data_IF_810233463697
#
_entry.id   IF_810233463697
#
_cell.length_a   1.000
_cell.length_b   1.000
_cell.length_c   1.000
_cell.angle_alpha   90.00
_cell.angle_beta   90.00
_cell.angle_gamma   90.00
#
_symmetry.space_group_name_H-M   'P 1'
#
loop_
_entity.id
_entity.type
_entity.pdbx_description
1 polymer ?
#
# COMPACT_ATOMS: atom_id res chain seq x y z
N UNK A 1 8.50 -9.86 20.23
CA UNK A 1 8.79 -8.45 19.13
C UNK A 1 8.75 -7.10 20.08
N UNK A 2 9.30 -6.57 19.51
CA UNK A 2 10.01 -4.79 19.93
C UNK A 2 8.65 -3.97 19.19
N UNK A 3 9.20 -3.13 19.79
CA UNK A 3 8.52 -2.58 18.92
C UNK A 3 9.07 -1.50 17.35
N UNK A 4 10.04 -1.38 17.26
CA UNK A 4 10.99 -1.38 16.24
C UNK A 4 10.85 -2.39 15.28
N UNK A 5 10.63 -3.73 15.74
CA UNK A 5 10.54 -5.08 14.62
C UNK A 5 9.22 -4.88 14.16
N UNK A 6 8.18 -4.52 14.88
CA UNK A 6 6.59 -4.21 14.36
C UNK A 6 6.85 -3.29 13.55
N UNK A 7 7.35 -2.11 13.54
CA UNK A 7 7.05 -0.83 12.09
C UNK A 7 8.42 -1.82 11.30
N UNK A 8 9.16 -2.16 11.29
CA UNK A 8 10.01 -2.79 10.24
C UNK A 8 8.92 -3.69 9.66
N UNK A 9 8.41 -4.52 10.03
CA UNK A 9 6.99 -5.40 9.53
C UNK A 9 5.89 -4.56 8.63
N UNK A 10 5.69 -3.23 9.73
CA UNK A 10 4.74 -2.57 9.07
C UNK A 10 5.29 -1.83 7.33
N UNK A 11 6.66 -1.31 7.59
CA UNK A 11 7.78 -0.82 6.52
C UNK A 11 7.81 -1.71 5.17
N UNK A 12 8.02 -3.43 5.64
CA UNK A 12 8.19 -4.05 4.50
C UNK A 12 6.73 -4.82 3.87
N UNK A 13 5.71 -4.31 4.71
CA UNK A 13 4.39 -4.61 4.36
C UNK A 13 4.32 -3.58 3.47
N UNK A 14 4.09 -2.24 4.11
CA UNK A 14 3.85 -1.00 2.86
C UNK A 14 4.68 -0.89 1.53
N UNK A 15 5.40 -1.46 1.85
CA UNK A 15 6.33 -1.06 0.39
C UNK A 15 6.20 -2.38 -0.59
N UNK A 16 6.06 -3.47 0.54
CA UNK A 16 5.32 -4.61 -0.63
C UNK A 16 3.73 -4.35 -1.55
N UNK A 17 3.03 -3.48 -0.60
CA UNK A 17 1.46 -2.98 -1.16
C UNK A 17 1.92 -1.89 -1.86
N UNK A 18 2.76 -1.00 -2.33
CA UNK A 18 2.94 0.13 -3.12
C UNK A 18 3.55 -0.33 -4.56
N UNK A 19 4.36 -1.60 -4.03
CA UNK A 19 4.73 -2.60 -5.07
C UNK A 19 4.05 -3.48 -6.08
N UNK A 20 2.82 -3.56 -5.75
CA UNK A 20 1.73 -4.22 -6.22
C UNK A 20 0.82 -3.18 -7.36
N UNK A 21 0.73 -2.59 -7.15
CA UNK A 21 -0.30 -0.96 -7.81
C UNK A 21 0.98 -1.32 -9.22
N UNK A 22 2.48 -1.32 -9.56
CA UNK A 22 3.43 -1.78 -10.05
C UNK A 22 3.30 -2.85 -10.66
N UNK A 23 2.47 -3.69 -10.34
CA UNK A 23 2.43 -5.31 -11.12
C UNK A 23 1.11 -5.57 -11.71
N UNK A 24 -0.12 -4.30 -11.82
CA UNK A 24 -0.65 -4.27 -12.89
C UNK A 24 -0.81 -4.26 -14.05
N UNK A 25 -1.01 -4.75 -14.58
CA UNK A 25 -0.99 -4.96 -16.29
C UNK A 25 -0.49 -3.50 -17.02
N UNK A 26 -0.96 -2.48 -16.56
CA UNK A 26 -0.95 -1.35 -17.39
C UNK A 26 0.18 -0.74 -16.35
N UNK A 27 1.09 -0.80 -15.32
CA UNK A 27 2.19 0.14 -14.54
C UNK A 27 3.43 -0.96 -14.41
N UNK A 28 4.50 -0.14 -14.13
CA UNK A 28 5.99 -0.70 -13.99
C UNK A 28 6.28 -0.06 -13.10
N UNK A 29 7.16 -0.96 -12.14
CA UNK A 29 8.36 -1.01 -11.16
C UNK A 29 9.54 -0.59 -11.91
N UNK A 30 10.52 0.51 -11.62
CA UNK A 30 11.47 0.43 -11.49
C UNK A 30 12.35 0.81 -10.61
N UNK A 31 13.59 0.05 -10.19
CA UNK A 31 14.05 0.09 -8.94
C UNK A 31 15.69 0.62 -9.60
N UNK A 32 16.39 1.43 -9.05
CA UNK A 32 17.47 1.91 -9.63
C UNK A 32 19.13 1.64 -8.49
N UNK A 33 18.26 0.84 -7.19
CA UNK A 33 19.29 0.36 -6.41
C UNK A 33 19.00 1.28 -5.35
N UNK A 34 19.12 2.19 -5.29
CA UNK A 34 18.38 3.42 -4.48
C UNK A 34 17.30 4.25 -3.80
N UNK A 35 16.25 3.87 -4.86
CA UNK A 35 14.62 3.85 -4.34
C UNK A 35 14.13 3.31 -5.70
N UNK A 36 13.09 2.68 -5.00
CA UNK A 36 12.19 2.10 -6.13
C UNK A 36 10.96 3.05 -6.62
N UNK A 37 10.61 3.52 -7.47
CA UNK A 37 9.19 4.38 -7.53
C UNK A 37 7.69 3.19 -8.77
N UNK A 38 6.65 3.48 -8.48
CA UNK A 38 5.92 2.78 -9.49
C UNK A 38 5.08 4.17 -10.63
N UNK A 39 4.62 3.81 -12.02
CA UNK A 39 4.51 4.27 -12.42
C UNK A 39 3.47 3.99 -13.52
N UNK A 40 2.61 4.46 -14.47
CA UNK A 40 1.83 3.90 -15.76
C UNK A 40 2.46 3.68 -16.43
N UNK A 41 2.49 2.41 -17.55
CA UNK A 41 3.31 2.39 -18.74
C UNK A 41 2.80 4.00 -19.62
N UNK A 42 3.98 3.93 -20.43
CA UNK A 42 3.81 4.74 -21.70
C UNK A 42 2.49 5.40 -21.86
N UNK A 43 2.05 6.05 -22.39
CA UNK A 43 0.33 6.10 -22.82
C UNK A 43 -1.10 5.83 -21.58
N UNK A 44 -0.52 5.39 -20.85
CA UNK A 44 -1.53 5.05 -19.86
C UNK A 44 -2.36 6.02 -18.39
N UNK A 45 -3.27 5.52 -17.77
CA UNK A 45 -3.22 6.16 -16.40
C UNK A 45 -3.21 5.19 -15.40
N UNK A 46 -2.70 5.81 -14.42
CA UNK A 46 -2.87 5.37 -12.78
C UNK A 46 -1.19 6.07 -11.92
N UNK A 47 -1.74 5.35 -11.09
CA UNK A 47 -0.78 6.10 -9.87
C UNK A 47 0.38 6.13 -9.78
N UNK A 48 1.56 6.70 -9.29
CA UNK A 48 2.96 6.79 -9.06
C UNK A 48 3.11 7.17 -7.44
N UNK A 49 4.40 6.62 -6.93
CA UNK A 49 5.10 6.78 -6.12
C UNK A 49 6.61 6.37 -6.03
N UNK A 50 6.99 7.05 -5.08
CA UNK A 50 8.67 6.71 -5.20
C UNK A 50 8.25 5.96 -3.57
N UNK A 51 9.01 5.03 -3.64
CA UNK A 51 8.91 4.16 -1.87
C UNK A 51 10.28 3.30 -1.64
N UNK A 52 10.61 2.66 -0.87
CA UNK A 52 12.10 2.29 -0.62
C UNK A 52 12.86 2.99 -0.91
N UNK A 53 13.24 3.83 -0.34
CA UNK A 53 14.65 4.90 -0.28
C UNK A 53 15.56 4.28 0.46
N UNK A 54 16.86 3.95 -0.59
CA UNK A 54 17.75 3.04 0.48
C UNK A 54 19.15 3.85 0.22
N UNK A 55 19.01 5.33 1.04
CA UNK A 55 20.31 6.13 0.46
C UNK A 55 21.27 6.54 1.94
N UNK A 56 20.62 6.54 3.29
CA UNK A 56 21.30 6.70 4.72
C UNK A 56 22.20 5.96 5.06
N UNK A 57 23.32 4.91 3.83
CA UNK A 57 24.31 5.16 4.41
C UNK A 57 25.37 5.41 3.51
N UNK A 58 24.64 6.42 2.43
CA UNK A 58 25.38 6.73 1.21
C UNK A 58 26.15 8.26 2.24
N UNK A 59 27.85 8.54 1.60
CA UNK A 59 27.90 10.28 1.58
C UNK A 59 27.13 11.43 1.86
N UNK A 60 26.97 12.20 2.61
CA UNK A 60 25.73 13.46 2.42
C UNK A 60 25.78 14.39 1.29
N UNK A 61 26.95 14.12 0.21
CA UNK A 61 26.62 14.82 -0.90
C UNK A 61 26.02 14.33 -1.76
N UNK A 62 26.31 12.77 -2.04
CA UNK A 62 25.33 11.75 -2.31
C UNK A 62 24.51 11.55 -2.35
N UNK A 63 24.05 11.39 -1.08
CA UNK A 63 22.60 11.47 -0.78
C UNK A 63 21.71 13.24 -1.72
N UNK A 64 22.19 14.27 -1.36
CA UNK A 64 21.47 15.30 -1.42
C UNK A 64 21.45 14.76 -2.91
N UNK A 65 22.21 14.83 -3.76
CA UNK A 65 21.91 14.56 -5.35
C UNK A 65 20.93 13.41 -5.65
N UNK A 66 20.53 12.49 -5.01
CA UNK A 66 19.72 11.31 -4.47
C UNK A 66 18.22 12.15 -4.40
N UNK A 67 18.16 12.97 -3.30
CA UNK A 67 17.04 13.72 -3.34
C UNK A 67 16.85 14.67 -4.06
N UNK A 68 17.39 15.40 -4.86
CA UNK A 68 16.90 16.55 -5.85
C UNK A 68 16.31 15.78 -6.98
N UNK A 69 17.44 14.54 -7.53
CA UNK A 69 16.58 13.74 -8.52
C UNK A 69 15.30 13.29 -8.05
N UNK A 70 15.44 12.59 -6.65
CA UNK A 70 13.57 12.48 -6.35
C UNK A 70 12.66 13.40 -6.56
N UNK A 71 12.69 14.99 -5.92
CA UNK A 71 11.99 15.75 -6.13
C UNK A 71 11.77 16.53 -7.27
N UNK A 72 12.60 15.90 -8.75
CA UNK A 72 12.58 16.47 -9.72
C UNK A 72 11.75 15.41 -10.45
N UNK A 73 11.20 14.23 -10.04
CA UNK A 73 10.32 13.22 -10.30
C UNK A 73 9.12 13.61 -10.51
N UNK A 74 8.65 14.78 -9.42
CA UNK A 74 7.41 15.29 -9.19
C UNK A 74 6.30 14.03 -8.73
N UNK A 75 6.82 13.33 -8.56
CA UNK A 75 6.13 11.88 -7.80
C UNK A 75 5.79 12.05 -6.26
N UNK A 76 4.63 11.94 -5.27
CA UNK A 76 4.13 11.33 -4.07
C UNK A 76 5.88 10.65 -3.56
N UNK A 77 5.92 10.56 -2.43
CA UNK A 77 7.04 10.15 -1.37
C UNK A 77 6.31 9.34 -0.41
N UNK A 78 6.41 8.03 -0.58
CA UNK A 78 6.07 7.16 0.61
C UNK A 78 7.37 6.24 1.45
N UNK A 79 7.56 7.46 2.60
CA UNK A 79 8.91 7.42 2.96
C UNK A 79 8.53 6.29 4.31
N UNK A 80 8.97 5.00 4.76
CA UNK A 80 9.58 4.50 5.57
C UNK A 80 9.10 4.96 7.05
N UNK A 81 8.31 4.26 8.45
CA UNK A 81 7.94 5.19 9.34
C UNK A 81 9.64 4.91 10.12
N UNK A 82 10.69 3.17 9.57
CA UNK A 82 12.02 4.07 10.31
C UNK A 82 12.79 4.50 9.44
N UNK A 83 12.83 5.59 8.40
CA UNK A 83 13.72 6.26 8.03
C UNK A 83 14.02 7.18 8.86
N UNK A 84 15.27 7.27 8.63
CA UNK A 84 16.25 8.26 9.44
C UNK A 84 15.53 9.91 9.85
N UNK A 85 15.86 10.38 11.11
CA UNK A 85 15.67 11.72 11.07
C UNK A 85 15.95 12.92 9.73
N UNK A 86 17.32 12.38 9.40
CA UNK A 86 18.45 13.61 8.17
C UNK A 86 17.24 12.91 6.86
N UNK A 87 16.93 11.88 6.60
CA UNK A 87 16.69 11.18 5.16
C UNK A 87 15.00 11.88 5.62
N UNK A 88 14.18 11.93 5.94
CA UNK A 88 13.11 12.32 6.55
C UNK A 88 13.16 14.02 6.14
N UNK A 89 14.27 14.51 6.79
CA UNK A 89 14.66 15.90 6.95
C UNK A 89 14.77 16.47 5.42
N UNK A 90 15.63 15.56 4.45
CA UNK A 90 15.84 15.78 3.11
C UNK A 90 14.61 15.37 2.28
N UNK A 91 13.65 14.58 2.18
CA UNK A 91 12.58 14.78 1.84
C UNK A 91 11.64 15.55 1.72
N UNK A 92 11.32 15.75 3.00
CA UNK A 92 10.03 16.84 3.59
C UNK A 92 10.39 18.12 3.75
N UNK A 93 11.87 18.70 3.98
CA UNK A 93 12.25 19.87 4.69
C UNK A 93 12.11 19.77 5.92
N UNK A 94 11.61 19.52 6.62
CA UNK A 94 10.76 19.56 8.19
C UNK A 94 11.59 18.40 8.99
N UNK A 95 11.84 18.73 10.42
CA UNK A 95 12.16 17.83 11.46
C UNK A 95 10.77 16.62 11.81
N UNK A 96 11.41 15.42 11.54
CA UNK A 96 10.49 14.19 11.68
C UNK A 96 9.78 14.54 13.55
N UNK A 97 8.60 14.38 13.32
CA UNK A 97 7.79 14.30 14.31
C UNK A 97 7.65 13.28 15.17
N UNK A 98 8.13 12.91 16.49
CA UNK A 98 7.74 11.87 16.82
C UNK A 98 6.86 11.86 17.94
N UNK A 99 6.12 10.83 18.10
CA UNK A 99 4.70 10.62 18.99
C UNK A 99 3.71 11.53 18.68
N UNK A 100 2.92 11.56 17.71
CA UNK A 100 2.28 12.59 16.98
C UNK A 100 0.78 12.17 18.22
N UNK A 101 -0.20 12.88 18.79
CA UNK A 101 -1.45 12.36 19.86
C UNK A 101 -2.50 12.86 19.12
N UNK A 102 -2.10 13.83 18.44
CA UNK A 102 -3.95 14.19 17.68
C UNK A 102 -3.27 13.93 16.09
N UNK A 103 -4.84 12.91 15.66
CA UNK A 103 -5.31 12.76 14.40
C UNK A 103 -5.69 13.60 13.85
N UNK A 104 -5.86 13.57 12.55
CA UNK A 104 -6.51 14.29 11.67
C UNK A 104 -7.08 13.52 10.70
N UNK A 105 -8.08 13.74 9.64
CA UNK A 105 -8.35 13.13 8.94
C UNK A 105 -7.95 12.53 7.41
N UNK A 106 -7.00 13.88 7.60
CA UNK A 106 -5.84 13.52 6.39
C UNK A 106 -4.37 12.64 6.51
N UNK A 107 -4.45 12.37 7.91
CA UNK A 107 -3.36 11.43 8.63
C UNK A 107 -3.53 10.30 8.21
N UNK A 108 -2.16 9.45 7.44
CA UNK A 108 -1.94 8.24 7.27
C UNK A 108 -1.68 7.23 8.70
N UNK A 109 -2.09 6.54 8.84
CA UNK A 109 -2.52 5.47 10.16
C UNK A 109 -1.67 3.97 9.79
N UNK A 110 -0.86 3.97 10.73
CA UNK A 110 -0.45 2.02 10.34
C UNK A 110 -0.83 1.88 11.70
N UNK A 111 -1.47 0.34 11.51
CA UNK A 111 -2.11 -0.70 12.15
C UNK A 111 -1.49 -1.69 12.61
N UNK A 112 -1.36 -2.39 13.65
CA UNK A 112 -0.78 -3.54 13.35
C UNK A 112 -1.54 -4.10 14.24
N UNK A 113 -1.70 -5.75 13.95
CA UNK A 113 -2.42 -6.53 14.77
C UNK A 113 -1.82 -7.81 15.01
N UNK A 114 -0.91 -8.43 15.94
CA UNK A 114 -0.59 -9.28 15.98
C UNK A 114 -1.15 -10.65 16.24
N UNK A 115 -0.60 -12.39 16.13
CA UNK A 115 -1.37 -13.06 16.19
C UNK A 115 -2.16 -13.51 17.05
N UNK A 116 -1.46 -13.33 18.22
CA UNK A 116 -1.95 -13.14 19.50
C UNK A 116 -3.32 -11.93 20.37
N UNK A 117 -3.15 -11.46 19.49
CA UNK A 117 -4.03 -10.16 19.35
C UNK A 117 -5.58 -10.55 18.45
N UNK A 118 -5.42 -11.29 18.15
CA UNK A 118 -6.93 -11.52 17.06
C UNK A 118 -7.92 -11.88 18.01
N UNK A 119 -8.93 -11.02 17.48
CA UNK A 119 -10.33 -11.22 18.22
C UNK A 119 -10.95 -12.38 18.14
N UNK A 120 -12.07 -12.59 19.09
CA UNK A 120 -12.87 -13.48 19.11
C UNK A 120 -14.11 -13.11 17.87
N UNK A 121 -14.07 -14.13 16.57
CA UNK A 121 -15.08 -13.52 15.85
C UNK A 121 -16.66 -13.99 16.17
N UNK A 122 -17.80 -13.13 16.19
CA UNK A 122 -18.94 -14.38 16.66
C UNK A 122 -19.39 -14.97 15.06
N UNK A 123 -19.77 -15.82 14.70
CA UNK A 123 -20.54 -16.00 13.61
C UNK A 123 -21.89 -15.73 13.22
N UNK A 124 -21.92 -14.86 12.50
CA UNK A 124 -23.65 -14.42 12.42
C UNK A 124 -23.96 -15.47 10.59
N UNK A 125 -24.94 -14.71 10.50
CA UNK A 125 -25.59 -14.94 9.14
C UNK A 125 -25.31 -14.28 7.74
N UNK A 126 -24.29 -13.08 8.04
CA UNK A 126 -22.88 -13.04 6.85
C UNK A 126 -22.40 -14.02 6.29
N UNK A 127 -21.71 -13.80 5.38
CA UNK A 127 -20.94 -15.09 4.64
C UNK A 127 -20.06 -13.45 4.01
N UNK A 128 -18.99 -14.02 4.11
CA UNK A 128 -17.24 -13.89 3.60
C UNK A 128 -16.96 -14.71 2.27
N UNK A 129 -17.34 -14.19 1.08
CA UNK A 129 -16.95 -14.79 -0.34
C UNK A 129 -15.47 -14.69 -1.25
N UNK A 130 -14.72 -15.52 -0.89
CA UNK A 130 -13.24 -14.75 -1.75
C UNK A 130 -13.99 -14.78 -3.27
N UNK A 131 -13.35 -13.96 -3.78
CA UNK A 131 -13.20 -13.47 -5.64
C UNK A 131 -12.40 -14.41 -5.78
N UNK A 132 -12.96 -15.21 -6.97
CA UNK A 132 -13.17 -16.52 -8.00
C UNK A 132 -12.91 -16.52 -9.16
N UNK A 133 -13.55 -15.09 -9.78
CA UNK A 133 -13.51 -14.86 -11.17
C UNK A 133 -13.44 -13.47 -11.22
N UNK A 134 -13.20 -13.07 -12.75
CA UNK A 134 -12.92 -11.58 -12.81
C UNK A 134 -14.85 -10.65 -13.14
N UNK A 135 -15.57 -11.48 -13.38
CA UNK A 135 -17.01 -10.78 -12.78
C UNK A 135 -17.22 -10.50 -11.11
N UNK A 136 -16.67 -11.63 -10.12
CA UNK A 136 -16.85 -11.23 -9.02
C UNK A 136 -15.53 -10.20 -8.21
N UNK A 137 -14.76 -9.96 -9.05
CA UNK A 137 -13.90 -8.49 -9.03
C UNK A 137 -14.07 -7.51 -9.36
N UNK A 138 -15.15 -7.48 -10.49
CA UNK A 138 -15.56 -6.20 -10.74
C UNK A 138 -16.43 -5.59 -9.89
N UNK A 139 -17.14 -6.44 -9.35
CA UNK A 139 -18.16 -6.32 -8.06
C UNK A 139 -17.36 -5.37 -6.82
N UNK A 140 -16.02 -6.05 -6.68
CA UNK A 140 -15.19 -5.78 -5.52
C UNK A 140 -14.83 -4.59 -6.01
N UNK A 141 -13.83 -4.38 -6.78
CA UNK A 141 -13.30 -3.54 -7.30
C UNK A 141 -14.45 -1.54 -7.59
N UNK A 142 -15.44 -2.12 -7.93
CA UNK A 142 -16.76 -1.16 -7.75
C UNK A 142 -16.95 -0.67 -6.16
N UNK A 143 -17.48 -1.82 -5.77
CA UNK A 143 -17.16 -0.98 -4.00
C UNK A 143 -16.39 -0.63 -3.48
N UNK A 144 -14.96 -1.59 -4.21
CA UNK A 144 -13.57 -0.48 -3.07
C UNK A 144 -13.28 0.90 -3.76
N UNK A 145 -13.49 0.95 -5.13
CA UNK A 145 -13.49 2.59 -5.83
C UNK A 145 -14.89 3.48 -4.92
N UNK A 146 -15.82 3.00 -4.69
CA UNK A 146 -16.74 3.96 -4.25
C UNK A 146 -16.45 4.28 -3.21
N UNK A 147 -16.11 3.09 -2.06
CA UNK A 147 -15.38 3.85 -0.50
C UNK A 147 -14.09 4.81 -0.30
N UNK A 148 -12.73 3.82 -1.50
CA UNK A 148 -12.16 4.43 -1.16
C UNK A 148 -11.57 6.00 -2.03
N UNK A 149 -11.96 5.73 -3.49
CA UNK A 149 -12.01 6.92 -4.65
C UNK A 149 -12.90 7.83 -5.18
N UNK A 150 -13.56 7.56 -4.06
CA UNK A 150 -15.22 8.38 -4.82
C UNK A 150 -15.49 7.82 -5.95
N UNK A 151 -15.69 6.67 -6.08
CA UNK A 151 -15.82 6.15 -7.40
C UNK A 151 -14.72 6.23 -8.87
N UNK A 152 -13.68 6.79 -8.57
CA UNK A 152 -12.79 6.52 -9.70
C UNK A 152 -12.16 5.26 -9.54
N UNK A 153 -11.84 4.94 -11.13
CA UNK A 153 -11.73 3.59 -10.83
C UNK A 153 -10.21 3.33 -10.57
N UNK A 154 -9.46 3.49 -9.44
CA UNK A 154 -8.28 2.80 -9.46
C UNK A 154 -7.54 1.97 -9.76
N UNK A 155 -8.80 0.31 -8.64
CA UNK A 155 -8.84 -0.55 -9.14
C UNK A 155 -9.62 -1.15 -10.50
N UNK A 156 -8.70 -1.24 -11.84
CA UNK A 156 -9.38 -1.08 -13.03
C UNK A 156 -9.63 -2.72 -12.81
N UNK A 157 -10.90 -2.95 -13.33
CA UNK A 157 -11.46 -4.66 -12.82
C UNK A 157 -11.08 -5.88 -14.01
N UNK A 158 -10.26 -5.02 -15.28
CA UNK A 158 -9.24 -5.54 -16.00
C UNK A 158 -7.88 -5.66 -16.12
N UNK A 159 -7.38 -4.93 -15.33
CA UNK A 159 -5.75 -4.71 -15.52
C UNK A 159 -5.35 -5.05 -13.63
N UNK A 160 -6.21 -5.41 -12.75
CA UNK A 160 -5.66 -6.08 -11.37
C UNK A 160 -6.41 -7.06 -11.18
N UNK A 161 -7.60 -7.62 -12.13
CA UNK A 161 -7.86 -8.81 -11.88
C UNK A 161 -6.79 -10.11 -12.00
N UNK A 162 -5.80 -9.63 -12.59
CA UNK A 162 -4.76 -10.86 -12.45
C UNK A 162 -3.66 -10.82 -11.51
N UNK A 163 -3.23 -9.64 -10.81
CA UNK A 163 -3.35 -9.99 -9.45
C UNK A 163 -3.87 -10.91 -8.53
N UNK A 164 -5.33 -10.57 -8.39
CA UNK A 164 -5.77 -11.77 -7.60
C UNK A 164 -6.48 -12.97 -8.13
N UNK A 165 -6.06 -13.20 -9.52
CA UNK A 165 -6.02 -14.22 -9.96
C UNK A 165 -4.70 -15.41 -9.85
N UNK A 166 -3.97 -14.32 -9.83
CA UNK A 166 -2.21 -14.77 -9.17
C UNK A 166 -1.77 -15.41 -7.66
N UNK A 167 -3.26 -14.80 -6.83
CA UNK A 167 -3.28 -14.84 -5.45
C UNK A 167 -2.12 -13.92 -5.06
N UNK A 168 -2.25 -12.94 -5.35
CA UNK A 168 -0.77 -11.78 -5.29
C UNK A 168 -1.66 -10.60 -4.15
N UNK A 169 -2.96 -10.44 -4.34
CA UNK A 169 -4.23 -9.38 -3.80
C UNK A 169 -5.49 -10.57 -3.97
N UNK A 170 -5.68 -10.89 -2.33
CA UNK A 170 -6.56 -12.24 -2.19
C UNK A 170 -7.81 -11.39 -2.06
N UNK A 171 -8.70 -11.26 -2.55
CA UNK A 171 -9.83 -10.13 -2.52
C UNK A 171 -10.81 -11.05 -2.09
N UNK A 172 -11.89 -10.23 -1.07
CA UNK A 172 -13.36 -10.92 -0.09
C UNK A 172 -14.20 -9.89 -0.38
N UNK A 173 -15.59 -10.62 -0.26
CA UNK A 173 -16.95 -9.78 -0.49
C UNK A 173 -17.52 -10.60 0.91
N UNK A 174 -17.98 -9.65 1.36
CA UNK A 174 -18.62 -9.62 3.17
C UNK A 174 -20.54 -9.21 2.20
N UNK A 175 -21.34 -10.52 2.16
CA UNK A 175 -22.14 -10.46 1.91
C UNK A 175 -23.37 -10.30 3.46
N UNK A 176 -24.21 -9.40 3.34
CA UNK A 176 -25.57 -9.54 4.03
C UNK A 176 -26.61 -10.27 3.18
N UNK A 177 -26.94 -11.73 3.54
CA UNK A 177 -27.78 -12.28 2.57
C UNK A 177 -27.28 -12.10 1.34
N UNK A 178 -28.09 -11.84 -0.05
CA UNK A 178 -27.33 -12.01 -1.36
C UNK A 178 -26.73 -10.23 -1.88
N UNK A 179 -26.93 -9.41 -0.92
CA UNK A 179 -26.06 -7.92 -1.33
C UNK A 179 -25.20 -8.07 -0.28
N UNK A 180 -24.12 -7.38 -1.65
CA UNK A 180 -22.44 -7.72 -0.52
C UNK A 180 -22.51 -6.05 -0.08
N UNK A 181 -22.25 -6.08 1.02
CA UNK A 181 -21.84 -4.83 2.31
C UNK A 181 -20.32 -4.57 1.90
N UNK A 182 -19.62 -4.99 2.25
CA UNK A 182 -18.23 -4.47 2.14
C UNK A 182 -17.09 -5.62 1.50
N UNK A 183 -16.00 -4.93 1.56
CA UNK A 183 -15.15 -5.59 0.50
C UNK A 183 -13.72 -5.76 1.18
N UNK A 184 -12.96 -6.20 1.04
CA UNK A 184 -11.29 -6.67 1.70
C UNK A 184 -10.81 -6.92 1.06
N UNK A 185 -9.03 -6.60 0.83
CA UNK A 185 -8.33 -7.66 0.43
C UNK A 185 -6.99 -7.95 1.23
N UNK A 186 -6.54 -9.03 1.13
CA UNK A 186 -5.51 -9.36 1.95
C UNK A 186 -4.42 -9.52 0.58
N UNK A 187 -3.14 -8.93 1.06
CA UNK A 187 -1.35 -8.80 0.15
C UNK A 187 -0.75 -9.44 1.64
N UNK A 188 -0.42 -10.93 0.93
CA UNK A 188 0.45 -11.93 1.91
C UNK A 188 1.87 -11.56 1.43
N UNK A 189 2.93 -11.00 2.13
CA UNK A 189 4.16 -11.33 1.95
C UNK A 189 4.64 -11.94 2.99
N UNK A 190 4.98 -12.79 2.73
CA UNK A 190 5.59 -13.78 3.72
C UNK A 190 5.37 -14.00 4.98
N UNK A 191 3.88 -14.09 5.39
CA UNK A 191 3.29 -13.76 6.47
C UNK A 191 3.28 -12.51 6.98
N UNK A 192 3.35 -11.31 6.18
CA UNK A 192 2.74 -9.81 6.55
C UNK A 192 2.24 -9.70 5.33
N UNK A 193 0.68 -9.44 6.31
CA UNK A 193 -0.63 -8.88 5.78
C UNK A 193 -0.56 -7.55 5.49
N UNK A 194 -1.11 -6.85 4.19
CA UNK A 194 -0.93 -5.86 4.23
C UNK A 194 -3.11 -5.99 3.79
N UNK A 195 -3.71 -4.95 4.31
CA UNK A 195 -4.86 -5.00 4.48
C UNK A 195 -5.39 -3.68 3.75
N UNK A 196 -6.21 -3.87 2.23
CA UNK A 196 -7.03 -2.87 1.66
C UNK A 196 -8.26 -2.80 2.13
N UNK A 197 -9.37 -2.11 2.68
CA UNK A 197 -10.86 -1.86 2.93
C UNK A 197 -11.41 -0.81 2.00
#
# INVERSE_FOLDING_TARGET
MTEKEIIKYIDVGANFYVSMFGRAEHMEVVDNGFYTYVKPKAGEYGITFIYDIRIGELPAERQKILIDEIKSLNMPVWLDLLAEDELYRLVYGNAKVHGQTALSDEDEVYLAMLPEEKPLYHTGSTKIVQVQSAGEFAVWAKIANDILAGGKPDMHPVYHYPLCEKGLMQCYVLYDGNTPVSVASIMNNDGIASLEL
#
